data_IF_446861819946
#
_entry.id   IF_446861819946
#
_cell.length_a   1.000
_cell.length_b   1.000
_cell.length_c   1.000
_cell.angle_alpha   90.00
_cell.angle_beta   90.00
_cell.angle_gamma   90.00
#
_symmetry.space_group_name_H-M   'P 1'
#
loop_
_entity.id
_entity.type
_entity.pdbx_description
1 polymer ?
#
# COMPACT_ATOMS: atom_id res chain seq x y z
N UNK A 1 -29.68 -16.92 8.40
CA UNK A 1 -29.15 -15.40 8.75
C UNK A 1 -28.16 -15.22 8.53
N UNK A 2 -27.96 -14.50 7.14
CA UNK A 2 -26.96 -14.24 6.31
C UNK A 2 -27.55 -13.06 5.54
N UNK A 3 -26.58 -11.82 5.76
CA UNK A 3 -26.72 -11.25 4.78
C UNK A 3 -27.03 -9.55 5.72
N UNK A 4 -25.96 -8.72 5.99
CA UNK A 4 -25.91 -7.57 6.50
C UNK A 4 -24.57 -6.90 6.34
N UNK A 5 -24.05 -7.52 5.16
CA UNK A 5 -22.78 -6.65 4.10
C UNK A 5 -23.70 -5.96 3.48
N UNK A 6 -24.35 -5.03 3.47
CA UNK A 6 -25.26 -3.99 2.62
C UNK A 6 -23.51 -3.92 1.85
N UNK A 7 -23.47 -3.76 0.76
CA UNK A 7 -22.54 -2.92 0.20
C UNK A 7 -23.03 -1.81 -0.02
N UNK A 8 -22.05 -1.34 0.44
CA UNK A 8 -22.19 0.51 0.23
C UNK A 8 -21.63 0.23 -1.15
N UNK A 9 -22.95 0.42 -2.23
CA UNK A 9 -22.11 0.73 -3.34
C UNK A 9 -21.79 1.95 -3.80
N UNK A 10 -20.29 1.91 -3.77
CA UNK A 10 -19.12 3.15 -4.06
C UNK A 10 -19.96 3.46 -5.04
N UNK A 11 -21.09 4.52 -5.57
CA UNK A 11 -21.27 5.19 -6.53
C UNK A 11 -19.97 5.48 -7.64
N UNK A 12 -19.84 4.57 -8.19
CA UNK A 12 -18.17 4.59 -9.00
C UNK A 12 -19.02 5.46 -10.17
N UNK A 13 -19.49 6.15 -10.57
CA UNK A 13 -19.39 7.52 -11.20
C UNK A 13 -18.05 7.03 -12.26
N UNK A 14 -18.17 6.54 -13.80
CA UNK A 14 -16.81 6.81 -14.42
C UNK A 14 -15.90 5.54 -14.26
N UNK A 15 -15.70 4.62 -14.07
CA UNK A 15 -14.94 3.67 -14.90
C UNK A 15 -14.93 3.68 -15.89
N UNK A 16 -13.62 4.29 -16.50
CA UNK A 16 -13.60 4.74 -17.89
C UNK A 16 -12.82 3.42 -18.42
N UNK A 17 -11.70 2.92 -17.79
CA UNK A 17 -11.11 1.77 -18.45
C UNK A 17 -10.58 0.54 -16.99
N UNK A 18 -10.61 -0.37 -17.10
CA UNK A 18 -9.69 -1.28 -16.55
C UNK A 18 -8.41 -1.66 -16.97
N UNK A 19 -6.72 -1.21 -16.42
CA UNK A 19 -5.98 -1.17 -17.15
C UNK A 19 -5.40 -2.22 -16.90
N UNK A 20 -5.66 -3.02 -15.29
CA UNK A 20 -4.49 -4.46 -14.79
C UNK A 20 -5.84 -4.96 -14.37
N UNK A 21 -5.95 -6.36 -14.33
CA UNK A 21 -6.18 -7.21 -13.03
C UNK A 21 -5.01 -8.71 -12.68
N UNK A 22 -4.96 -7.88 -11.01
CA UNK A 22 -3.99 -8.89 -10.40
C UNK A 22 -4.72 -10.15 -9.89
N UNK A 23 -4.33 -11.68 -9.62
CA UNK A 23 -5.12 -12.20 -9.18
C UNK A 23 -4.26 -13.39 -8.08
N UNK A 24 -5.09 -13.01 -7.13
CA UNK A 24 -4.40 -14.10 -6.32
C UNK A 24 -5.16 -15.36 -5.73
N UNK A 25 -4.62 -16.67 -5.13
CA UNK A 25 -5.26 -17.47 -4.52
C UNK A 25 -4.91 -17.88 -3.39
N UNK A 26 -5.55 -17.78 -2.29
CA UNK A 26 -4.80 -17.68 -0.63
C UNK A 26 -5.55 -19.10 -0.06
N UNK A 27 -4.59 -20.07 0.40
CA UNK A 27 -5.30 -20.96 0.94
C UNK A 27 -4.28 -21.28 2.52
N UNK A 28 -5.54 -21.61 3.49
CA UNK A 28 -5.46 -21.70 4.65
C UNK A 28 -5.22 -20.12 5.55
N UNK A 29 -4.83 -19.76 6.58
CA UNK A 29 -4.85 -18.66 7.16
C UNK A 29 -3.75 -18.01 6.92
N UNK A 30 -3.58 -16.32 7.91
CA UNK A 30 -2.48 -15.88 8.25
C UNK A 30 -1.29 -16.44 8.53
N UNK A 31 -1.57 -17.28 9.23
CA UNK A 31 -0.33 -18.01 10.73
C UNK A 31 0.43 -18.99 9.80
N UNK A 32 -0.29 -19.78 9.12
CA UNK A 32 -0.09 -21.13 8.07
C UNK A 32 -0.34 -21.31 6.82
N UNK A 33 -1.10 -20.42 6.10
CA UNK A 33 -1.80 -20.36 4.86
C UNK A 33 -0.19 -19.93 3.86
N UNK A 34 -1.04 -19.94 2.26
CA UNK A 34 -0.25 -19.58 1.64
C UNK A 34 -0.88 -18.68 0.49
N UNK A 35 -0.29 -17.79 -0.36
CA UNK A 35 -0.60 -17.03 -1.13
C UNK A 35 0.47 -17.28 -2.60
N UNK A 36 -0.25 -16.79 -3.52
CA UNK A 36 -0.08 -17.22 -5.07
C UNK A 36 -0.55 -16.71 -6.30
N UNK A 37 0.17 -15.87 -7.08
CA UNK A 37 -0.60 -15.07 -7.82
C UNK A 37 -0.96 -16.15 -8.89
N UNK A 38 -1.64 -15.92 -10.29
CA UNK A 38 -2.17 -16.28 -11.39
C UNK A 38 -1.06 -16.81 -12.49
N UNK A 39 -0.23 -16.09 -12.06
CA UNK A 39 1.41 -16.04 -13.26
C UNK A 39 2.10 -16.34 -12.31
N UNK A 40 2.21 -17.05 -11.28
CA UNK A 40 3.24 -17.48 -10.23
C UNK A 40 4.25 -16.59 -9.76
N UNK A 41 4.27 -15.43 -10.05
CA UNK A 41 5.33 -14.28 -9.73
C UNK A 41 5.51 -13.89 -8.13
N UNK A 42 4.02 -13.99 -7.60
CA UNK A 42 4.02 -14.15 -6.26
C UNK A 42 3.85 -15.48 -5.93
N UNK A 43 4.34 -16.06 -5.00
CA UNK A 43 4.33 -17.41 -4.35
C UNK A 43 5.38 -17.46 -2.74
N UNK A 44 4.14 -17.11 -1.40
CA UNK A 44 4.82 -16.94 -0.28
C UNK A 44 3.97 -17.86 0.64
N UNK A 45 4.58 -18.17 1.45
CA UNK A 45 4.26 -18.57 2.78
C UNK A 45 3.78 -17.46 4.02
N UNK A 46 2.70 -17.99 4.34
CA UNK A 46 2.25 -17.04 5.25
C UNK A 46 2.53 -17.38 6.72
N UNK A 47 3.12 -16.70 7.90
CA UNK A 47 3.25 -17.42 9.34
C UNK A 47 3.37 -16.10 10.42
N UNK A 48 3.00 -16.04 11.24
CA UNK A 48 2.91 -15.39 12.28
C UNK A 48 3.80 -14.65 12.63
N UNK A 49 4.23 -13.46 12.73
CA UNK A 49 5.46 -12.61 13.48
C UNK A 49 6.43 -13.54 14.47
N UNK A 50 7.22 -13.80 14.93
CA UNK A 50 8.27 -14.31 15.66
C UNK A 50 8.27 -15.82 16.23
N UNK A 51 7.30 -16.59 14.50
CA UNK A 51 7.04 -17.65 14.91
C UNK A 51 8.20 -18.49 14.48
N UNK A 52 8.25 -20.11 14.41
CA UNK A 52 9.54 -20.57 13.74
C UNK A 52 9.14 -21.06 12.60
N UNK A 53 8.10 -20.88 12.27
CA UNK A 53 7.66 -20.75 10.64
C UNK A 53 7.79 -19.41 9.89
N UNK A 54 9.28 -19.94 8.78
CA UNK A 54 9.17 -18.77 7.82
C UNK A 54 8.56 -18.62 6.83
N UNK A 55 8.14 -17.04 6.84
CA UNK A 55 6.91 -16.79 5.75
C UNK A 55 6.75 -15.16 6.22
N UNK A 56 6.02 -14.34 4.93
CA UNK A 56 5.40 -13.41 5.47
C UNK A 56 4.09 -13.13 5.98
N UNK A 57 3.64 -11.80 6.54
CA UNK A 57 2.18 -11.37 6.61
C UNK A 57 1.67 -10.52 5.60
N UNK A 58 0.39 -10.46 6.12
CA UNK A 58 -0.63 -9.56 5.45
C UNK A 58 0.16 -8.33 5.48
N UNK A 59 0.51 -7.50 6.73
CA UNK A 59 0.78 -6.12 7.41
C UNK A 59 2.41 -6.02 6.02
N UNK A 60 3.54 -6.93 5.45
CA UNK A 60 4.37 -6.94 4.82
C UNK A 60 3.87 -6.95 3.47
N UNK A 61 3.18 -7.77 2.93
CA UNK A 61 2.20 -7.37 2.18
C UNK A 61 1.58 -6.25 1.13
N UNK A 62 0.99 -5.14 2.29
CA UNK A 62 0.47 -4.27 2.38
C UNK A 62 1.37 -3.03 2.50
N UNK A 63 2.52 -3.17 3.05
CA UNK A 63 3.78 -2.16 3.21
C UNK A 63 4.54 -2.03 1.91
N UNK A 64 4.90 -3.18 1.46
CA UNK A 64 5.78 -3.74 0.24
C UNK A 64 4.67 -3.35 -0.98
N UNK A 65 3.30 -3.19 -1.05
CA UNK A 65 2.28 -2.86 -1.91
C UNK A 65 1.94 -1.42 -2.68
N UNK A 66 1.54 -1.06 -0.77
CA UNK A 66 1.78 0.41 -0.82
C UNK A 66 2.92 1.19 -1.15
N UNK A 67 4.09 0.81 -0.66
CA UNK A 67 5.47 2.06 -0.87
C UNK A 67 5.81 2.00 -2.50
N UNK A 68 5.31 0.24 -2.89
CA UNK A 68 5.72 0.35 -4.39
C UNK A 68 4.60 1.32 -5.26
N UNK A 69 3.60 0.99 -4.82
CA UNK A 69 2.32 2.24 -5.45
C UNK A 69 2.62 3.63 -5.14
N UNK A 70 3.19 4.21 -4.32
CA UNK A 70 3.76 5.22 -3.55
C UNK A 70 4.59 5.92 -4.10
N UNK A 71 5.45 5.12 -4.39
CA UNK A 71 6.85 5.48 -5.34
C UNK A 71 6.63 5.68 -6.71
N UNK A 72 5.83 5.07 -7.43
CA UNK A 72 5.23 4.89 -8.44
C UNK A 72 4.77 6.56 -8.39
N UNK A 73 3.41 6.17 -8.11
CA UNK A 73 2.82 8.10 -7.68
C UNK A 73 3.97 9.41 -7.56
N UNK A 74 4.94 9.58 -6.96
CA UNK A 74 5.92 10.11 -7.06
C UNK A 74 6.20 10.57 -8.56
N UNK A 75 6.98 9.47 -8.99
CA UNK A 75 7.47 9.18 -10.38
C UNK A 75 6.57 9.70 -11.64
N UNK A 76 5.46 9.33 -11.48
CA UNK A 76 4.12 10.38 -12.18
C UNK A 76 3.93 11.64 -12.09
N UNK A 77 4.34 12.12 -10.97
CA UNK A 77 4.01 13.26 -10.20
C UNK A 77 4.92 14.30 -11.16
N UNK A 78 6.58 13.81 -10.52
CA UNK A 78 7.95 14.45 -11.51
C UNK A 78 7.84 14.72 -12.81
N UNK A 79 7.67 13.53 -13.18
CA UNK A 79 7.55 13.31 -14.95
C UNK A 79 6.10 14.49 -15.16
N UNK A 80 5.46 14.69 -14.97
CA UNK A 80 4.08 15.65 -15.41
C UNK A 80 4.99 17.04 -14.63
N UNK A 81 5.63 17.53 -13.86
CA UNK A 81 6.38 19.02 -13.68
C UNK A 81 7.79 18.90 -13.90
N UNK A 82 8.26 17.82 -14.80
CA UNK A 82 9.48 17.53 -15.38
C UNK A 82 10.40 17.98 -14.60
N UNK A 83 10.46 17.19 -13.46
CA UNK A 83 11.54 17.14 -12.06
C UNK A 83 12.55 15.83 -12.96
N UNK A 84 13.91 16.01 -12.30
CA UNK A 84 14.39 15.00 -12.52
C UNK A 84 14.35 14.18 -11.57
N UNK A 85 14.04 13.21 -11.18
CA UNK A 85 13.86 12.85 -10.01
C UNK A 85 15.43 11.80 -9.53
N UNK A 86 16.26 11.91 -8.16
CA UNK A 86 17.28 11.34 -7.89
C UNK A 86 17.26 9.55 -8.64
N UNK A 87 18.82 9.14 -8.40
CA UNK A 87 18.72 7.71 -8.91
C UNK A 87 18.04 6.72 -7.86
N UNK A 88 17.69 6.92 -6.54
CA UNK A 88 17.50 6.10 -5.72
C UNK A 88 16.40 7.46 -5.13
N UNK A 89 14.88 6.59 -5.12
CA UNK A 89 13.77 6.99 -4.48
C UNK A 89 13.59 5.90 -3.33
N UNK A 90 13.36 6.23 -2.27
CA UNK A 90 13.55 5.14 -1.07
C UNK A 90 12.44 5.34 -0.08
N UNK A 91 11.13 4.57 -0.04
CA UNK A 91 10.48 4.45 1.04
C UNK A 91 10.15 3.40 1.87
N UNK A 92 10.75 3.41 2.83
CA UNK A 92 10.05 2.91 4.39
C UNK A 92 8.99 2.66 4.79
N UNK A 93 8.19 1.78 4.66
CA UNK A 93 6.53 1.21 4.66
C UNK A 93 6.68 0.73 6.15
N UNK A 94 5.83 1.22 7.20
CA UNK A 94 5.57 0.12 8.21
C UNK A 94 4.34 0.48 8.13
N UNK A 95 3.73 -0.76 8.31
CA UNK A 95 2.33 -1.29 9.20
C UNK A 95 2.15 -1.90 10.34
N UNK A 96 1.21 -1.47 11.26
CA UNK A 96 1.20 -1.45 12.05
C UNK A 96 -0.59 -2.41 12.04
N UNK A 97 -0.84 -3.75 12.91
CA UNK A 97 -1.44 -4.52 13.14
C UNK A 97 -2.01 -4.03 14.79
N UNK A 98 -2.76 -3.47 14.82
CA UNK A 98 -3.36 -2.96 16.25
C UNK A 98 -5.05 -3.43 16.28
N UNK A 99 -5.10 -3.44 17.46
CA UNK A 99 -6.21 -4.07 18.35
C UNK A 99 -6.61 -2.57 19.55
N UNK A 100 -8.13 -2.24 19.42
CA UNK A 100 -9.05 -1.57 20.26
C UNK A 100 -10.49 -0.94 19.72
N UNK A 101 -11.28 -0.98 20.59
CA UNK A 101 -12.36 -0.42 20.28
C UNK A 101 -13.30 -1.87 20.19
N UNK A 102 -12.70 -3.07 20.35
CA UNK A 102 -13.55 -4.17 19.88
C UNK A 102 -12.94 -4.71 18.34
N UNK A 103 -12.32 -4.22 18.03
CA UNK A 103 -11.55 -5.21 16.84
C UNK A 103 -10.29 -5.19 16.66
N UNK A 104 -9.74 -5.49 15.14
CA UNK A 104 -8.43 -5.02 14.86
C UNK A 104 -8.58 -3.81 13.69
N UNK A 105 -7.40 -3.22 13.79
CA UNK A 105 -7.38 -1.90 12.49
C UNK A 105 -5.95 -1.72 12.57
N UNK A 106 -6.08 -1.10 10.87
CA UNK A 106 -4.14 -1.07 10.72
C UNK A 106 -3.64 0.97 10.79
N UNK A 107 -2.77 1.13 11.47
CA UNK A 107 -2.02 2.26 11.22
C UNK A 107 -0.48 1.94 10.14
N UNK A 108 -0.25 3.43 9.44
CA UNK A 108 0.69 3.14 8.46
C UNK A 108 1.75 3.99 8.68
N UNK A 109 2.89 4.14 8.64
CA UNK A 109 3.94 5.01 8.17
C UNK A 109 4.34 4.98 7.23
N UNK A 110 4.73 5.99 5.87
CA UNK A 110 5.65 6.07 5.09
C UNK A 110 6.61 7.13 5.46
N UNK A 111 7.73 6.60 5.04
CA UNK A 111 9.23 7.65 5.32
C UNK A 111 10.05 7.64 4.15
N UNK A 112 9.74 8.72 3.27
CA UNK A 112 9.93 8.81 1.75
C UNK A 112 11.22 9.78 1.97
N UNK A 113 12.52 8.83 1.18
CA UNK A 113 13.81 9.71 0.96
C UNK A 113 13.47 9.85 -0.86
N UNK A 114 14.16 11.50 -0.74
CA UNK A 114 14.22 12.15 -2.00
C UNK A 114 15.76 12.66 -2.35
N UNK A 115 16.81 12.09 -1.78
CA UNK A 115 18.22 12.23 -1.97
C UNK A 115 18.53 13.46 -3.40
N UNK A 116 18.85 14.36 -3.01
CA UNK A 116 19.73 15.47 -3.93
C UNK A 116 18.05 16.26 -4.41
N UNK A 117 16.87 15.99 -4.11
CA UNK A 117 15.98 16.89 -4.23
C UNK A 117 16.25 18.65 -3.21
N UNK A 118 15.83 19.74 -3.44
CA UNK A 118 15.34 20.73 -2.70
C UNK A 118 14.01 20.34 -1.91
N UNK A 119 14.25 20.73 -0.31
CA UNK A 119 13.45 20.22 0.46
C UNK A 119 11.85 20.28 0.24
N UNK A 120 11.70 21.76 -0.21
CA UNK A 120 10.24 22.13 -0.56
C UNK A 120 9.38 21.29 -2.00
N UNK A 121 10.10 20.97 -3.23
CA UNK A 121 9.83 20.57 -4.33
C UNK A 121 9.88 19.22 -3.66
N UNK A 122 10.59 18.37 -3.02
CA UNK A 122 10.57 17.19 -2.66
C UNK A 122 9.20 17.22 -1.68
N UNK A 123 9.00 17.89 -0.98
CA UNK A 123 7.37 18.11 0.11
C UNK A 123 6.08 17.91 -1.36
N UNK A 124 6.40 19.48 -2.02
CA UNK A 124 5.15 19.02 -3.38
C UNK A 124 4.83 17.84 -3.79
N UNK A 125 6.32 17.12 -4.29
CA UNK A 125 5.64 16.05 -4.99
C UNK A 125 5.41 14.64 -3.90
N UNK A 126 5.52 14.69 -3.10
CA UNK A 126 4.96 13.90 -2.27
C UNK A 126 3.42 14.25 -1.55
N UNK A 127 3.28 15.56 -1.34
CA UNK A 127 1.65 15.42 -1.18
C UNK A 127 0.98 15.85 -2.46
N UNK A 128 1.47 15.61 -3.79
CA UNK A 128 0.82 15.95 -4.98
C UNK A 128 0.65 14.06 -4.89
N UNK A 129 1.91 13.42 -4.78
CA UNK A 129 1.54 12.12 -5.04
C UNK A 129 0.74 11.10 -3.95
N UNK A 130 0.64 11.36 -2.83
CA UNK A 130 -0.12 11.40 -1.93
C UNK A 130 -2.32 11.25 -2.63
N UNK A 131 -2.44 12.66 -3.46
CA UNK A 131 -3.50 12.91 -3.99
C UNK A 131 -3.23 11.66 -4.95
N UNK A 132 -2.87 11.09 -5.91
CA UNK A 132 -3.20 9.98 -7.00
C UNK A 132 -2.76 9.02 -6.78
N UNK A 133 -2.23 8.30 -5.53
CA UNK A 133 -1.89 6.88 -5.17
C UNK A 133 -2.96 6.35 -4.94
N UNK A 134 -3.25 5.34 -5.52
CA UNK A 134 -4.15 4.62 -5.52
C UNK A 134 -4.71 3.95 -3.68
N UNK A 135 -3.80 3.79 -3.16
CA UNK A 135 -3.29 2.78 -1.72
C UNK A 135 -3.98 3.99 -0.89
N UNK A 136 -3.46 5.33 -1.12
CA UNK A 136 -3.52 6.39 -0.31
C UNK A 136 -5.26 6.75 -0.63
N UNK A 137 -5.78 6.76 -1.66
CA UNK A 137 -7.12 6.85 -2.45
C UNK A 137 -8.27 5.68 -1.12
N UNK A 138 -7.51 4.69 -1.40
CA UNK A 138 -9.05 3.71 -1.24
C UNK A 138 -8.17 3.27 0.73
N UNK A 139 -7.33 4.05 1.29
CA UNK A 139 -7.43 3.73 2.97
C UNK A 139 -7.68 5.43 3.26
N UNK A 140 -7.88 6.49 2.73
CA UNK A 140 -8.35 7.26 3.32
C UNK A 140 -9.47 7.75 4.20
N UNK A 141 -9.41 8.46 5.20
CA UNK A 141 -10.19 8.70 6.16
C UNK A 141 -11.28 6.67 6.57
N UNK A 142 -10.20 6.24 6.37
CA UNK A 142 -10.21 4.94 6.77
C UNK A 142 -9.19 4.56 7.57
N UNK A 143 -7.97 4.44 7.54
CA UNK A 143 -6.49 4.25 8.27
C UNK A 143 -5.65 5.39 8.68
N UNK A 144 -5.08 5.02 9.35
CA UNK A 144 -4.42 6.00 10.32
C UNK A 144 -3.10 6.29 9.47
N UNK A 145 -2.97 7.42 8.37
CA UNK A 145 -1.56 7.66 7.85
C UNK A 145 -0.68 8.54 7.86
N UNK A 146 0.44 8.08 8.28
CA UNK A 146 1.51 9.48 8.48
C UNK A 146 3.01 9.26 7.49
N UNK A 147 3.11 10.17 6.56
CA UNK A 147 3.91 10.47 5.42
C UNK A 147 4.27 11.61 5.94
N UNK A 148 5.88 10.65 6.22
CA UNK A 148 7.40 11.78 6.51
C UNK A 148 8.32 11.40 4.95
N UNK A 149 9.18 13.04 5.16
CA UNK A 149 9.74 13.18 3.99
C UNK A 149 11.14 13.41 5.13
N UNK A 150 12.21 12.41 4.65
CA UNK A 150 13.54 12.31 5.74
C UNK A 150 14.81 12.34 4.95
#
# INVERSE_FOLDING_TARGET
MLNRYAKKECDMKHIAKVLHTAKTETTGDRDSGTSRSSDGLLDIRLSTPGSARIGTNPEQLLAAGWSASFANAIALVARKRRIALPAKVSIDAEVDLNFGDGGYFLSTRLNVRLPGLERNVAKELVNEAEKICPYSKATRGNVGVTINLI
#
